data_IF_862720293640
#
_entry.id   IF_862720293640
#
_cell.length_a   1.000
_cell.length_b   1.000
_cell.length_c   1.000
_cell.angle_alpha   90.00
_cell.angle_beta   90.00
_cell.angle_gamma   90.00
#
_symmetry.space_group_name_H-M   'P 1'
#
loop_
_entity.id
_entity.type
_entity.pdbx_description
1 polymer ?
#
# COMPACT_ATOMS: atom_id res chain seq x y z
N UNK A 1 69.86 -52.22 16.79
CA UNK A 1 68.94 -51.41 17.87
C UNK A 1 67.80 -50.36 16.61
N UNK A 2 67.01 -50.57 15.99
CA UNK A 2 66.73 -49.62 14.98
C UNK A 2 65.31 -49.35 14.51
N UNK A 3 64.73 -48.77 14.64
CA UNK A 3 63.13 -49.13 14.94
C UNK A 3 62.21 -49.06 13.70
N UNK A 4 60.87 -50.23 14.22
CA UNK A 4 60.08 -50.30 13.20
C UNK A 4 58.75 -49.33 13.47
N UNK A 5 59.13 -48.71 12.37
CA UNK A 5 57.86 -47.68 12.18
C UNK A 5 56.38 -47.69 11.39
N UNK A 6 55.36 -48.31 12.28
CA UNK A 6 53.76 -48.58 11.57
C UNK A 6 53.90 -47.29 11.71
N UNK A 7 52.61 -47.10 10.79
CA UNK A 7 51.77 -45.69 10.73
C UNK A 7 50.65 -46.34 11.85
N UNK A 8 49.81 -45.76 12.20
CA UNK A 8 48.47 -45.87 13.12
C UNK A 8 47.17 -45.54 12.00
N UNK A 9 46.12 -46.48 12.01
CA UNK A 9 45.57 -46.79 11.50
C UNK A 9 44.28 -45.34 11.91
N UNK A 10 43.44 -44.86 10.73
CA UNK A 10 42.89 -43.71 10.86
C UNK A 10 41.17 -44.78 10.55
N UNK A 11 40.66 -44.79 12.01
CA UNK A 11 39.53 -44.85 11.49
C UNK A 11 38.49 -44.14 11.05
N UNK A 12 37.30 -44.95 10.01
CA UNK A 12 36.52 -43.86 9.00
C UNK A 12 35.37 -43.77 10.23
N UNK A 13 35.02 -42.28 10.57
CA UNK A 13 33.26 -41.91 11.19
C UNK A 13 32.46 -42.77 10.22
N UNK A 14 31.28 -43.34 10.80
CA UNK A 14 30.05 -43.47 9.66
C UNK A 14 29.74 -42.21 9.40
N UNK A 15 29.23 -42.24 8.05
CA UNK A 15 28.62 -40.88 7.65
C UNK A 15 26.59 -41.08 7.68
N UNK A 16 26.19 -40.13 8.52
CA UNK A 16 25.08 -39.92 8.87
C UNK A 16 24.21 -39.90 7.79
N UNK A 17 22.90 -40.32 7.67
CA UNK A 17 22.27 -40.30 6.43
C UNK A 17 21.27 -38.88 6.16
N UNK A 18 21.12 -38.19 5.09
CA UNK A 18 21.03 -37.21 5.26
C UNK A 18 18.97 -37.09 5.28
N UNK A 19 18.20 -36.70 6.17
CA UNK A 19 16.94 -36.95 6.18
C UNK A 19 16.55 -35.74 4.53
N UNK A 20 15.37 -36.79 3.88
CA UNK A 20 15.35 -35.66 2.67
C UNK A 20 14.31 -34.43 3.31
N UNK A 21 14.80 -33.24 2.84
CA UNK A 21 14.99 -32.20 2.63
C UNK A 21 12.84 -32.39 2.39
N UNK A 22 12.20 -31.72 3.61
CA UNK A 22 10.56 -31.53 3.73
C UNK A 22 10.65 -30.50 2.93
N UNK A 23 9.29 -30.94 1.96
CA UNK A 23 8.95 -30.15 0.78
C UNK A 23 8.34 -28.61 1.36
N UNK A 24 9.00 -28.12 1.23
CA UNK A 24 8.26 -26.46 2.14
C UNK A 24 7.02 -26.04 2.15
N UNK A 25 6.68 -25.33 2.48
CA UNK A 25 4.95 -24.95 2.41
C UNK A 25 4.83 -24.39 1.56
N UNK A 26 3.43 -24.82 0.76
CA UNK A 26 2.81 -24.21 -0.04
C UNK A 26 2.82 -22.48 -0.41
N UNK A 27 3.38 -21.93 -1.83
CA UNK A 27 3.32 -20.68 -1.39
C UNK A 27 1.87 -19.96 -0.99
N UNK A 28 1.87 -18.87 -0.27
CA UNK A 28 0.95 -18.21 0.34
C UNK A 28 0.21 -17.71 -0.26
N UNK A 29 -1.15 -17.69 -0.69
CA UNK A 29 -2.25 -17.23 -1.43
C UNK A 29 -1.88 -15.37 -1.75
N UNK A 30 -1.87 -14.72 -3.25
CA UNK A 30 -1.30 -13.63 -2.85
C UNK A 30 -2.30 -12.71 -2.45
N UNK A 31 -2.07 -11.96 -1.65
CA UNK A 31 -2.27 -10.63 -0.84
C UNK A 31 -2.97 -9.68 -1.93
N UNK A 32 -3.95 -9.04 -1.55
CA UNK A 32 -5.09 -7.80 -1.99
C UNK A 32 -4.37 -6.63 -1.73
N UNK A 33 -3.99 -5.77 -2.60
CA UNK A 33 -3.34 -4.64 -2.52
C UNK A 33 -4.23 -3.30 -3.29
N UNK A 34 -4.52 -2.58 -2.39
CA UNK A 34 -5.17 -1.34 -3.04
C UNK A 34 -4.16 -0.21 -3.29
N UNK A 35 -4.26 0.60 -4.51
CA UNK A 35 -3.37 1.97 -4.47
C UNK A 35 -4.57 2.62 -4.84
N UNK A 36 -4.58 4.01 -4.01
CA UNK A 36 -5.23 5.67 -4.19
C UNK A 36 -4.94 6.06 -4.40
N UNK A 37 -4.55 6.95 -5.95
CA UNK A 37 -3.62 7.20 -6.11
C UNK A 37 -2.55 6.74 -7.28
N UNK A 38 -2.72 6.08 -8.11
CA UNK A 38 -1.82 5.79 -9.37
C UNK A 38 -0.92 6.72 -10.21
N UNK A 39 0.01 7.67 -9.23
CA UNK A 39 0.78 8.39 -9.82
C UNK A 39 1.66 8.30 -9.82
N UNK A 40 3.05 9.23 -9.69
CA UNK A 40 4.81 8.74 -9.18
C UNK A 40 4.65 7.49 -8.13
N UNK A 41 4.43 8.11 -7.20
CA UNK A 41 5.00 7.01 -5.89
C UNK A 41 3.77 5.93 -5.77
N UNK A 42 2.37 6.26 -6.21
CA UNK A 42 1.47 4.73 -6.32
C UNK A 42 1.96 3.76 -7.25
N UNK A 43 2.40 4.27 -8.52
CA UNK A 43 2.78 3.39 -9.53
C UNK A 43 3.89 2.21 -8.91
N UNK A 44 4.76 2.77 -8.33
CA UNK A 44 6.34 2.65 -7.94
C UNK A 44 6.12 1.70 -6.64
N UNK A 45 4.76 1.75 -6.28
CA UNK A 45 4.53 0.74 -5.06
C UNK A 45 3.70 -0.26 -5.60
N UNK A 46 2.73 -0.18 -6.41
CA UNK A 46 2.28 -1.09 -7.17
C UNK A 46 2.88 -1.98 -8.29
N UNK A 47 4.16 -1.38 -8.50
CA UNK A 47 5.21 -2.31 -9.47
C UNK A 47 5.72 -3.37 -8.51
N UNK A 48 6.18 -2.64 -7.57
CA UNK A 48 6.83 -3.92 -6.20
C UNK A 48 5.84 -4.83 -5.83
N UNK A 49 4.26 -4.44 -5.33
CA UNK A 49 3.94 -5.74 -4.91
C UNK A 49 3.50 -6.63 -6.16
N UNK A 50 3.05 -6.20 -7.80
CA UNK A 50 2.92 -7.08 -8.13
C UNK A 50 4.18 -7.98 -8.72
N UNK A 51 5.25 -7.55 -8.83
CA UNK A 51 6.66 -8.03 -8.72
C UNK A 51 7.05 -9.32 -7.76
N UNK A 52 6.10 -8.76 -6.21
CA UNK A 52 5.73 -9.84 -5.23
C UNK A 52 4.68 -11.06 -5.65
N UNK A 53 4.22 -11.10 -6.42
CA UNK A 53 3.35 -12.34 -6.74
C UNK A 53 1.82 -11.85 -6.29
N UNK A 54 1.64 -9.94 -5.30
CA UNK A 54 0.36 -9.62 -5.18
C UNK A 54 -0.25 -9.09 -5.91
N UNK A 55 -2.16 -9.56 -5.87
CA UNK A 55 -3.15 -8.84 -7.03
C UNK A 55 -3.18 -7.45 -6.59
N UNK A 56 -3.46 -6.63 -7.56
CA UNK A 56 -3.02 -4.94 -7.27
C UNK A 56 -4.13 -4.40 -7.77
N UNK A 57 -4.68 -3.60 -7.03
CA UNK A 57 -6.24 -2.79 -7.50
C UNK A 57 -5.84 -1.39 -7.52
N UNK A 58 -5.68 -0.51 -8.60
CA UNK A 58 -5.63 0.70 -8.81
C UNK A 58 -6.74 1.96 -8.77
N UNK A 59 -6.90 2.70 -8.12
CA UNK A 59 -7.79 3.37 -7.88
C UNK A 59 -7.65 4.39 -8.74
N UNK A 60 -8.32 5.14 -9.93
CA UNK A 60 -8.10 6.15 -10.69
C UNK A 60 -9.51 6.57 -11.37
N UNK A 61 -9.74 8.37 -11.35
CA UNK A 61 -11.22 9.04 -11.90
C UNK A 61 -11.50 8.89 -13.59
N UNK A 62 -10.13 8.45 -14.47
CA UNK A 62 -10.24 8.18 -15.71
C UNK A 62 -10.18 7.33 -16.52
N UNK A 63 -11.26 6.63 -17.49
CA UNK A 63 -11.13 5.95 -17.73
C UNK A 63 -9.99 4.92 -19.13
N UNK A 64 -9.24 6.62 -19.25
CA UNK A 64 -8.13 6.21 -20.12
C UNK A 64 -6.87 5.46 -19.27
N UNK A 65 -6.63 6.35 -17.58
CA UNK A 65 -6.13 5.99 -17.18
C UNK A 65 -6.41 4.44 -16.81
N UNK A 66 -7.60 4.23 -16.53
CA UNK A 66 -7.71 2.54 -16.38
C UNK A 66 -6.92 1.73 -17.49
N UNK A 67 -6.95 1.95 -18.29
CA UNK A 67 -6.55 1.09 -20.06
C UNK A 67 -5.07 0.83 -19.54
N UNK A 68 -4.65 1.75 -19.06
CA UNK A 68 -3.18 2.07 -18.87
C UNK A 68 -2.54 1.46 -17.44
N UNK A 69 -3.55 1.09 -16.84
CA UNK A 69 -3.25 0.29 -15.40
C UNK A 69 -3.39 -1.42 -16.00
N UNK A 70 -4.54 -1.52 -16.56
CA UNK A 70 -4.71 -2.91 -16.56
C UNK A 70 -3.79 -3.16 -17.91
N UNK A 71 -3.28 -2.34 -18.58
CA UNK A 71 -2.06 -3.00 -19.47
C UNK A 71 -0.93 -3.27 -18.47
N UNK A 72 -0.74 -2.71 -17.38
CA UNK A 72 0.84 -3.10 -16.95
C UNK A 72 0.34 -4.42 -15.67
N UNK A 73 -1.00 -4.74 -15.64
CA UNK A 73 -1.18 -5.72 -14.72
C UNK A 73 -1.97 -5.17 -13.29
N UNK A 74 -2.53 -3.73 -13.06
CA UNK A 74 -2.94 -3.17 -12.29
C UNK A 74 -4.46 -3.18 -12.67
N UNK A 75 -5.67 -3.92 -11.78
CA UNK A 75 -7.00 -4.32 -11.44
C UNK A 75 -7.70 -2.80 -11.46
N UNK A 76 -7.80 -2.22 -12.37
CA UNK A 76 -8.26 -0.81 -12.33
C UNK A 76 -9.98 -0.42 -11.82
N UNK A 77 -10.08 0.41 -10.78
CA UNK A 77 -11.60 0.64 -10.15
C UNK A 77 -11.28 2.16 -10.63
N UNK A 78 -12.40 2.51 -11.72
CA UNK A 78 -12.79 3.95 -11.73
C UNK A 78 -13.54 4.42 -10.78
N UNK A 79 -13.30 5.22 -10.29
CA UNK A 79 -13.73 6.45 -8.87
C UNK A 79 -13.03 7.36 -8.37
N UNK A 80 -13.74 8.41 -8.65
CA UNK A 80 -13.43 9.71 -7.75
C UNK A 80 -13.97 9.38 -6.31
N UNK A 81 -12.50 10.06 -5.66
CA UNK A 81 -12.38 10.12 -4.27
C UNK A 81 -13.29 11.36 -3.34
N UNK A 82 -13.06 11.81 -4.17
CA UNK A 82 -14.32 13.27 -4.15
C UNK A 82 -15.19 13.49 -4.25
N UNK A 83 -15.83 12.90 -4.97
CA UNK A 83 -17.49 12.82 -5.56
C UNK A 83 -18.04 12.30 -4.29
N UNK A 84 -19.71 12.21 -4.37
CA UNK A 84 -20.56 11.59 -3.69
C UNK A 84 -20.49 10.34 -3.84
N UNK A 85 -20.61 9.08 -3.42
CA UNK A 85 -20.96 7.78 -4.08
C UNK A 85 -22.18 7.06 -2.77
N UNK A 86 -23.30 6.31 -2.94
CA UNK A 86 -23.73 5.37 -2.70
C UNK A 86 -22.95 4.28 -2.84
N UNK A 87 -22.49 4.05 -1.58
CA UNK A 87 -21.61 2.53 -1.60
C UNK A 87 -23.16 1.60 -0.89
N UNK A 88 -22.92 0.42 -1.26
CA UNK A 88 -21.92 -0.26 -2.77
C UNK A 88 -22.54 -0.16 -3.94
N UNK A 89 -23.64 0.26 -3.86
CA UNK A 89 -23.98 0.80 -5.82
C UNK A 89 -23.14 1.28 -6.67
N UNK A 90 -22.68 2.53 -6.64
CA UNK A 90 -21.40 3.55 -7.34
C UNK A 90 -20.10 2.88 -7.43
N UNK A 91 -19.58 1.61 -6.85
CA UNK A 91 -18.73 1.09 -7.05
C UNK A 91 -18.18 -0.19 -7.71
N UNK A 92 -17.94 0.02 -8.77
CA UNK A 92 -17.60 -1.13 -10.12
C UNK A 92 -16.89 -2.03 -9.41
N UNK A 93 -16.98 -3.32 -9.43
CA UNK A 93 -15.96 -4.45 -8.99
C UNK A 93 -15.63 -5.24 -10.34
N UNK A 94 -14.60 -5.63 -10.76
CA UNK A 94 -14.54 -6.46 -11.93
C UNK A 94 -14.49 -7.64 -11.17
N UNK A 95 -15.96 -8.37 -11.56
CA UNK A 95 -15.78 -9.53 -11.80
C UNK A 95 -14.53 -10.10 -13.06
N UNK A 96 -13.58 -10.91 -11.93
CA UNK A 96 -12.38 -11.40 -12.61
C UNK A 96 -12.60 -12.26 -13.61
N UNK A 97 -11.93 -13.02 -15.13
CA UNK A 97 -12.61 -13.33 -15.80
C UNK A 97 -12.95 -14.84 -15.32
N UNK A 98 -14.44 -14.85 -16.01
CA UNK A 98 -15.15 -16.15 -15.21
C UNK A 98 -16.22 -16.64 -14.28
N UNK A 99 -16.20 -14.81 -13.47
CA UNK A 99 -17.80 -14.70 -12.21
C UNK A 99 -18.45 -13.94 -13.30
N UNK A 100 -19.44 -14.32 -13.32
CA UNK A 100 -20.90 -14.21 -13.62
C UNK A 100 -20.69 -12.93 -13.47
N UNK A 101 -21.74 -11.73 -13.26
CA UNK A 101 -21.90 -10.55 -12.33
C UNK A 101 -23.23 -11.30 -11.79
N UNK A 102 -22.97 -11.17 -10.99
CA UNK A 102 -24.14 -11.51 -9.66
C UNK A 102 -25.28 -10.10 -9.54
N UNK A 103 -26.39 -10.26 -9.99
CA UNK A 103 -27.28 -9.60 -9.59
C UNK A 103 -27.18 -7.99 -8.34
N UNK A 104 -25.96 -7.39 -9.14
CA UNK A 104 -26.01 -5.89 -8.06
C UNK A 104 -25.08 -5.85 -6.80
N UNK A 105 -24.75 -4.83 -6.90
CA UNK A 105 -24.04 -4.70 -5.10
C UNK A 105 -22.50 -5.20 -4.99
N UNK A 106 -21.71 -5.53 -5.69
CA UNK A 106 -20.20 -5.98 -5.01
C UNK A 106 -19.29 -4.76 -4.05
N UNK A 107 -19.08 -5.34 -2.66
CA UNK A 107 -19.10 -4.19 -1.84
C UNK A 107 -16.97 -4.24 -2.52
N UNK A 108 -16.68 -3.26 -2.76
CA UNK A 108 -15.12 -3.32 -2.55
C UNK A 108 -14.58 -4.89 -2.24
N UNK A 109 -13.63 -5.05 -3.03
CA UNK A 109 -12.61 -6.83 -2.60
C UNK A 109 -12.13 -6.49 -1.32
N UNK A 110 -12.16 -7.41 -0.69
CA UNK A 110 -11.24 -7.21 0.73
C UNK A 110 -9.75 -7.24 0.40
N UNK A 111 -9.62 -6.17 0.81
CA UNK A 111 -7.87 -6.24 0.70
C UNK A 111 -7.14 -6.50 2.45
N UNK A 112 -5.56 -6.56 1.90
CA UNK A 112 -4.52 -6.57 2.85
C UNK A 112 -4.57 -5.48 3.41
N UNK A 113 -3.89 -4.90 2.39
CA UNK A 113 -3.38 -3.33 2.49
C UNK A 113 -4.19 -2.38 1.55
N UNK A 114 -4.21 -1.26 1.60
CA UNK A 114 -4.62 -0.09 1.34
C UNK A 114 -3.42 1.21 1.57
N UNK A 115 -3.13 1.79 0.10
CA UNK A 115 -2.20 2.66 0.12
C UNK A 115 -2.48 3.91 -0.14
N UNK A 116 -3.25 5.02 0.49
CA UNK A 116 -3.00 6.00 0.20
C UNK A 116 -2.31 6.84 -0.37
N UNK A 117 -2.30 7.46 -1.59
CA UNK A 117 -1.23 8.23 -2.53
C UNK A 117 -1.79 8.94 -3.42
N UNK A 118 -2.90 9.49 -3.69
CA UNK A 118 -3.61 10.76 -3.76
C UNK A 118 -2.55 11.99 -4.02
N UNK A 119 -2.04 12.79 -4.86
CA UNK A 119 -1.48 13.68 -4.81
C UNK A 119 -2.80 14.76 -5.00
N UNK A 120 -2.76 16.00 -4.55
CA UNK A 120 -3.22 17.30 -5.10
C UNK A 120 -2.60 17.91 -6.34
N UNK A 121 -4.29 17.60 -7.00
CA UNK A 121 -4.15 18.65 -8.39
C UNK A 121 -4.81 19.81 -8.18
N UNK A 122 -3.98 20.94 -8.43
CA UNK A 122 -3.91 22.46 -7.89
C UNK A 122 -4.66 22.86 -9.22
N UNK A 123 -4.95 21.67 -9.85
CA UNK A 123 -5.86 22.08 -11.62
C UNK A 123 -7.10 22.17 -11.59
N UNK A 124 -7.61 21.06 -10.30
CA UNK A 124 -8.96 20.89 -10.12
C UNK A 124 -9.93 21.94 -9.55
N UNK A 125 -10.91 21.79 -9.40
CA UNK A 125 -12.19 22.34 -8.82
C UNK A 125 -11.69 21.77 -7.32
N UNK A 126 -11.15 21.06 -6.50
CA UNK A 126 -11.88 20.28 -5.24
C UNK A 126 -10.84 20.70 -4.61
N UNK A 127 -10.68 21.05 -3.17
CA UNK A 127 -10.16 21.45 -2.17
C UNK A 127 -8.86 20.34 -1.81
N UNK A 128 -8.04 20.62 -0.97
CA UNK A 128 -6.60 19.87 -0.48
C UNK A 128 -7.69 18.60 0.31
N UNK A 129 -8.43 19.47 1.29
CA UNK A 129 -9.20 18.40 2.45
C UNK A 129 -10.38 18.08 1.82
N UNK A 130 -10.93 18.48 0.14
CA UNK A 130 -12.00 16.97 -0.13
C UNK A 130 -11.07 16.18 -0.76
N UNK A 131 -10.07 15.81 -1.17
CA UNK A 131 -9.41 15.00 -1.03
C UNK A 131 -8.90 14.16 0.04
N UNK A 132 -8.31 14.38 0.82
CA UNK A 132 -7.15 14.34 1.71
C UNK A 132 -8.17 13.64 3.12
N UNK A 133 -9.18 14.67 3.50
CA UNK A 133 -9.83 14.68 4.67
C UNK A 133 -11.54 13.55 3.82
N UNK A 134 -12.27 14.19 3.38
CA UNK A 134 -13.35 13.47 3.12
C UNK A 134 -13.36 12.32 2.04
N UNK A 135 -12.63 12.25 1.03
CA UNK A 135 -12.35 11.31 0.10
C UNK A 135 -11.33 10.31 0.80
N UNK A 136 -10.73 9.99 1.74
CA UNK A 136 -9.98 9.41 2.84
C UNK A 136 -11.57 8.77 4.04
N UNK A 137 -12.01 9.31 4.55
CA UNK A 137 -12.86 8.91 5.66
C UNK A 137 -13.92 8.27 4.43
N UNK A 138 -14.53 8.85 3.61
CA UNK A 138 -15.50 7.83 2.61
C UNK A 138 -15.06 6.22 2.52
N UNK A 139 -13.70 6.26 2.09
CA UNK A 139 -13.04 5.22 1.61
C UNK A 139 -13.07 4.42 3.13
N UNK A 140 -12.23 5.06 3.97
CA UNK A 140 -12.58 4.10 4.99
C UNK A 140 -13.84 3.70 5.90
N UNK A 141 -15.03 4.15 5.72
CA UNK A 141 -16.38 4.01 5.92
C UNK A 141 -16.71 2.87 4.87
N UNK A 142 -16.35 2.37 3.16
CA UNK A 142 -16.04 1.47 2.53
C UNK A 142 -15.80 0.06 2.52
N UNK A 143 -14.66 0.57 3.01
CA UNK A 143 -13.76 -0.88 2.96
C UNK A 143 -14.16 -1.59 4.00
N UNK A 144 -14.86 -2.71 3.12
CA UNK A 144 -14.85 -4.19 4.12
C UNK A 144 -13.46 -4.41 5.05
N UNK A 145 -13.99 -5.42 5.91
CA UNK A 145 -12.57 -5.86 6.96
C UNK A 145 -11.79 -5.16 7.70
N UNK A 146 -10.37 -5.48 7.54
CA UNK A 146 -9.72 -4.73 8.34
C UNK A 146 -8.00 -4.31 7.52
N UNK A 147 -8.27 -3.71 6.87
CA UNK A 147 -7.05 -3.64 6.05
C UNK A 147 -5.82 -3.08 6.95
N UNK A 148 -4.70 -3.15 6.37
CA UNK A 148 -3.62 -2.19 6.64
C UNK A 148 -3.83 -1.19 5.60
N UNK A 149 -3.78 -0.04 6.89
CA UNK A 149 -3.87 1.47 5.61
C UNK A 149 -2.80 2.17 6.15
N UNK A 150 -2.15 2.56 4.91
CA UNK A 150 -1.01 3.39 4.80
C UNK A 150 -1.47 4.72 4.07
N UNK A 151 -1.24 6.20 5.13
CA UNK A 151 -1.59 7.42 4.24
C UNK A 151 0.25 7.75 3.88
N UNK A 152 0.01 8.78 2.77
CA UNK A 152 0.92 9.10 2.49
C UNK A 152 1.11 10.44 2.94
N UNK A 153 1.37 10.87 3.88
CA UNK A 153 1.75 12.19 4.72
C UNK A 153 2.75 12.99 4.49
N UNK A 154 3.14 13.86 4.63
CA UNK A 154 4.43 15.07 4.31
C UNK A 154 4.98 15.22 5.45
N UNK A 155 6.34 15.41 5.87
CA UNK A 155 7.09 16.38 6.80
C UNK A 155 6.50 17.37 6.95
N UNK A 156 5.46 18.39 6.20
CA UNK A 156 4.92 19.53 6.27
C UNK A 156 4.15 19.47 7.51
N UNK A 157 3.63 18.61 7.96
CA UNK A 157 3.05 18.54 9.29
C UNK A 157 3.19 19.44 10.32
N UNK A 158 4.64 18.91 10.71
CA UNK A 158 5.90 19.48 11.51
C UNK A 158 5.74 21.23 11.63
N UNK A 159 5.54 21.98 9.94
CA UNK A 159 5.59 23.35 9.91
C UNK A 159 6.88 23.59 9.68
N UNK A 160 7.84 25.03 10.18
CA UNK A 160 8.86 25.61 10.13
C UNK A 160 9.74 24.82 11.40
N UNK A 161 10.33 24.04 12.08
CA UNK A 161 11.39 23.90 12.79
C UNK A 161 12.80 24.53 12.44
N UNK A 162 12.67 26.15 12.19
CA UNK A 162 14.34 26.70 11.87
C UNK A 162 15.29 25.69 12.04
N UNK A 163 15.22 25.18 11.06
CA UNK A 163 16.35 23.98 10.37
C UNK A 163 17.00 22.62 11.81
N UNK A 164 15.79 22.49 12.46
CA UNK A 164 15.81 21.49 14.25
C UNK A 164 15.89 20.05 13.17
N UNK A 165 16.43 19.16 13.90
CA UNK A 165 16.37 17.86 13.32
C UNK A 165 15.07 17.30 14.19
N UNK A 166 14.24 16.75 12.97
CA UNK A 166 12.95 16.27 13.62
C UNK A 166 12.43 14.86 13.36
N UNK A 167 12.11 14.66 14.36
CA UNK A 167 11.63 13.21 14.31
C UNK A 167 9.76 12.86 14.62
N UNK A 168 9.33 11.89 14.94
CA UNK A 168 8.03 11.07 15.14
C UNK A 168 7.79 11.60 16.45
N UNK A 169 8.61 11.74 17.39
CA UNK A 169 8.29 12.29 18.88
C UNK A 169 7.80 13.77 18.81
N UNK A 170 8.30 14.51 17.40
CA UNK A 170 8.41 15.71 17.47
C UNK A 170 6.62 16.55 17.46
N UNK A 171 6.11 17.42 18.38
CA UNK A 171 4.95 18.05 17.55
C UNK A 171 4.30 18.11 16.53
N UNK A 172 2.59 18.05 15.98
CA UNK A 172 2.26 18.16 14.97
C UNK A 172 2.13 19.55 15.06
N UNK A 173 2.73 20.65 13.96
CA UNK A 173 2.22 21.90 14.17
C UNK A 173 2.81 22.49 12.74
N UNK A 174 1.48 21.94 12.22
CA UNK A 174 1.60 22.80 10.37
C UNK A 174 1.39 24.17 10.60
N UNK A 175 2.02 25.30 9.70
CA UNK A 175 1.94 26.20 9.17
C UNK A 175 1.03 26.62 7.94
N UNK A 176 1.30 25.65 7.52
CA UNK A 176 0.46 25.87 5.66
C UNK A 176 -0.47 24.82 5.59
N UNK A 177 -1.29 25.22 4.79
CA UNK A 177 -3.07 24.13 4.18
C UNK A 177 -2.73 23.41 4.53
N UNK A 178 -1.52 22.94 3.17
CA UNK A 178 -1.50 21.30 3.24
C UNK A 178 -1.00 20.65 4.06
N UNK A 179 -0.37 20.71 4.77
CA UNK A 179 0.33 20.44 6.34
C UNK A 179 -1.02 19.92 7.67
N UNK A 180 -1.74 21.63 7.20
CA UNK A 180 -3.16 21.70 8.43
C UNK A 180 -3.90 20.18 8.03
N UNK A 181 -4.21 20.02 6.45
CA UNK A 181 -5.04 19.16 5.99
C UNK A 181 -4.58 17.74 5.95
N UNK A 182 -3.20 17.88 5.53
CA UNK A 182 -2.41 16.06 6.05
C UNK A 182 -2.45 15.62 7.88
N UNK A 183 -2.13 16.63 8.57
CA UNK A 183 -2.28 16.35 10.30
C UNK A 183 -3.98 16.22 10.45
N UNK A 184 -4.99 16.52 9.88
CA UNK A 184 -6.26 16.18 10.09
C UNK A 184 -6.69 14.81 9.32
N UNK A 185 -6.06 14.28 8.24
CA UNK A 185 -6.14 13.07 7.34
C UNK A 185 -5.39 12.47 8.41
N UNK A 186 -4.57 12.12 9.13
CA UNK A 186 -3.47 11.90 10.01
C UNK A 186 -4.37 11.40 11.15
N UNK A 187 -5.22 12.54 12.12
CA UNK A 187 -5.80 12.10 13.32
C UNK A 187 -6.97 11.73 12.81
N UNK A 188 -7.77 11.58 11.75
CA UNK A 188 -8.99 11.21 11.32
C UNK A 188 -8.55 9.18 10.94
N UNK A 189 -7.15 8.98 10.65
CA UNK A 189 -6.91 7.37 10.04
C UNK A 189 -6.64 7.14 11.47
N UNK A 190 -6.10 7.60 12.65
CA UNK A 190 -5.57 6.89 13.52
C UNK A 190 -6.68 7.03 14.42
N UNK A 191 -7.37 7.48 14.42
CA UNK A 191 -9.03 7.84 15.43
C UNK A 191 -10.10 6.54 14.64
N UNK A 192 -9.92 6.72 13.37
CA UNK A 192 -11.19 5.77 12.62
C UNK A 192 -11.28 4.63 13.18
N UNK A 193 -12.06 3.89 13.12
CA UNK A 193 -12.53 1.81 13.15
C UNK A 193 -11.30 0.76 13.05
N UNK A 194 -11.17 1.36 12.00
CA UNK A 194 -10.25 0.81 10.77
C UNK A 194 -8.93 0.39 11.46
N UNK A 195 -8.49 1.75 12.25
CA UNK A 195 -6.80 2.25 12.74
C UNK A 195 -6.44 0.79 13.81
N UNK A 196 -5.42 1.64 14.40
CA UNK A 196 -4.50 2.35 13.57
C UNK A 196 -3.55 2.24 12.83
N UNK A 197 -4.20 2.77 11.39
CA UNK A 197 -3.51 2.66 10.31
C UNK A 197 -1.78 3.81 10.62
N UNK A 198 -1.14 3.52 9.74
CA UNK A 198 0.37 3.82 9.41
C UNK A 198 0.08 5.52 8.57
N UNK A 199 1.04 6.34 9.21
CA UNK A 199 0.86 7.34 8.56
C UNK A 199 3.02 7.64 8.11
N UNK A 200 2.98 7.89 6.70
CA UNK A 200 4.34 7.87 6.29
C UNK A 200 4.82 9.53 5.80
N UNK A 201 4.80 9.96 7.00
CA UNK A 201 5.41 11.46 6.63
C UNK A 201 6.80 11.69 5.39
N UNK A 202 6.51 11.71 4.59
CA UNK A 202 7.70 11.83 3.88
C UNK A 202 8.04 13.42 3.34
N UNK A 203 9.05 13.39 3.38
CA UNK A 203 10.15 14.60 2.62
C UNK A 203 10.12 15.10 1.35
N UNK A 204 10.37 15.74 0.80
CA UNK A 204 10.25 16.04 -0.56
C UNK A 204 10.77 14.27 -1.63
N UNK A 205 10.20 14.40 -2.16
CA UNK A 205 10.29 12.91 -2.92
C UNK A 205 10.98 13.30 -4.52
N UNK A 206 12.15 12.87 -4.80
CA UNK A 206 12.68 13.21 -6.03
C UNK A 206 13.53 12.32 -6.76
N UNK A 207 13.29 11.85 -7.96
CA UNK A 207 13.86 10.59 -9.33
C UNK A 207 12.91 11.65 -10.46
N UNK A 208 13.85 10.23 -10.83
CA UNK A 208 13.09 10.47 -12.73
C UNK A 208 11.63 10.59 -12.48
N UNK A 209 11.44 11.88 -13.79
CA UNK A 209 9.72 12.00 -14.06
C UNK A 209 9.21 12.96 -12.67
N UNK A 210 9.72 13.56 -12.13
CA UNK A 210 9.17 14.15 -10.68
C UNK A 210 9.02 15.71 -10.78
#
# INVERSE_FOLDING_TARGET
MTMDHRPPHLSATPAVPATPAAAGPAPAAPAARLVVGCGYLGTRVAARWLAAGDRVYGITRRPATAAALAAIGINPIVLDVTAEWDFPKDVPVDSGPGESASDGLHPFPTFDTVFWAVGFDRTSHTTHRDVHVTGLSRLLDALPGRPRVILSSSTGVWGDEHGQIVNEDTPVHPSREAGRVLAEAESLLLSHRLGPGVALRFAGLYGPDR
#
